data_IF_344647365894
#
_entry.id   IF_344647365894
#
_cell.length_a   1.000
_cell.length_b   1.000
_cell.length_c   1.000
_cell.angle_alpha   90.00
_cell.angle_beta   90.00
_cell.angle_gamma   90.00
#
_symmetry.space_group_name_H-M   'P 1'
#
loop_
_entity.id
_entity.type
_entity.pdbx_description
1 polymer ?
#
# COMPACT_ATOMS: atom_id res chain seq x y z
N UNK A 1 4.00 9.13 12.54
CA UNK A 1 2.86 9.02 13.58
C UNK A 1 2.59 10.56 14.15
N UNK A 2 0.86 10.79 13.60
CA UNK A 2 -0.16 11.64 13.84
C UNK A 2 -0.86 11.24 15.20
N UNK A 3 -0.99 11.69 16.06
CA UNK A 3 -1.83 11.08 16.91
C UNK A 3 -3.29 11.70 16.71
N UNK A 4 -3.41 12.67 15.88
CA UNK A 4 -4.26 13.30 15.33
C UNK A 4 -5.54 12.22 15.68
N UNK A 5 -6.47 12.52 16.48
CA UNK A 5 -8.21 11.68 15.94
C UNK A 5 -8.45 11.99 14.66
N UNK A 6 -8.91 11.28 14.31
CA UNK A 6 -10.07 11.88 12.56
C UNK A 6 -10.84 12.59 13.53
N UNK A 7 -10.99 13.74 12.71
CA UNK A 7 -11.71 15.02 13.03
C UNK A 7 -13.14 14.62 13.21
N UNK A 8 -13.76 14.28 13.98
CA UNK A 8 -15.11 13.63 13.95
C UNK A 8 -15.77 13.20 12.87
N UNK A 9 -15.28 11.93 12.65
CA UNK A 9 -16.06 10.98 11.34
C UNK A 9 -17.62 11.54 11.77
N UNK A 10 -18.54 11.32 10.70
CA UNK A 10 -19.80 12.16 10.57
C UNK A 10 -19.97 10.57 12.17
N UNK A 11 -20.62 11.07 13.27
CA UNK A 11 -20.83 10.17 14.63
C UNK A 11 -22.48 9.77 14.03
N UNK A 12 -22.90 8.74 13.74
CA UNK A 12 -24.34 8.18 13.79
C UNK A 12 -24.17 8.28 15.07
N UNK A 13 -24.02 8.45 16.21
CA UNK A 13 -23.82 8.49 17.67
C UNK A 13 -25.21 8.49 18.31
N UNK A 14 -25.72 7.34 18.55
CA UNK A 14 -27.28 6.83 19.44
C UNK A 14 -26.61 6.64 20.76
N UNK A 15 -27.60 7.33 21.86
CA UNK A 15 -27.46 6.99 22.92
C UNK A 15 -28.97 6.50 23.50
N UNK A 16 -29.24 5.32 24.13
CA UNK A 16 -30.12 4.20 24.50
C UNK A 16 -30.26 4.47 25.50
N UNK A 17 -31.37 4.66 26.37
CA UNK A 17 -31.52 4.73 28.02
C UNK A 17 -31.90 3.06 28.19
N UNK A 18 -31.39 2.63 29.29
CA UNK A 18 -31.69 1.52 29.58
C UNK A 18 -31.79 1.12 31.52
N UNK A 19 -32.09 2.49 31.53
CA UNK A 19 -32.57 2.55 32.87
C UNK A 19 -33.07 3.58 33.13
N UNK A 20 -33.00 4.37 34.75
CA UNK A 20 -33.40 5.40 35.32
C UNK A 20 -31.93 6.43 35.29
N UNK A 21 -30.52 5.48 35.37
CA UNK A 21 -29.42 6.21 35.33
C UNK A 21 -28.52 5.67 34.02
N UNK A 22 -28.85 4.49 33.42
CA UNK A 22 -28.23 3.66 32.27
C UNK A 22 -28.33 4.11 31.16
N UNK A 23 -27.18 4.08 30.49
CA UNK A 23 -27.20 4.45 28.89
C UNK A 23 -26.39 3.82 28.37
N UNK A 24 -26.48 3.46 27.11
CA UNK A 24 -25.40 2.77 26.45
C UNK A 24 -25.20 3.58 25.15
N UNK A 25 -24.58 4.14 24.78
CA UNK A 25 -23.81 5.03 23.78
C UNK A 25 -23.42 4.14 22.38
N UNK A 26 -23.70 3.98 21.14
CA UNK A 26 -23.53 3.22 20.09
C UNK A 26 -23.04 4.11 18.99
N UNK A 27 -21.95 4.21 18.49
CA UNK A 27 -21.41 4.73 17.29
C UNK A 27 -20.69 3.84 16.29
N UNK A 28 -20.81 4.04 15.01
CA UNK A 28 -20.17 3.66 13.72
C UNK A 28 -19.23 4.29 12.96
N UNK A 29 -18.11 3.86 12.87
CA UNK A 29 -17.20 4.35 11.99
C UNK A 29 -18.08 4.07 10.05
N UNK A 30 -18.36 4.56 9.65
CA UNK A 30 -18.46 4.00 8.24
C UNK A 30 -17.35 5.00 7.12
N UNK A 31 -16.39 4.08 6.91
CA UNK A 31 -15.71 4.12 5.49
C UNK A 31 -16.04 3.90 4.24
N UNK A 32 -16.59 4.57 3.78
CA UNK A 32 -17.50 4.44 2.25
C UNK A 32 -16.52 3.91 1.21
N UNK A 33 -15.01 4.58 1.21
CA UNK A 33 -14.40 3.64 0.66
C UNK A 33 -13.12 3.67 0.77
N UNK A 34 -12.79 2.36 1.54
CA UNK A 34 -11.00 2.04 2.06
C UNK A 34 -10.08 2.68 1.28
N UNK A 35 -9.11 3.27 1.63
CA UNK A 35 -8.00 3.19 0.89
C UNK A 35 -6.62 2.76 1.46
N UNK A 36 -5.27 2.47 1.05
CA UNK A 36 -4.40 1.96 1.85
C UNK A 36 -4.18 3.15 2.99
N UNK A 37 -4.09 3.98 3.11
CA UNK A 37 -3.87 5.40 4.12
C UNK A 37 -4.84 4.85 5.01
N UNK A 38 -5.72 4.33 5.28
CA UNK A 38 -6.71 3.94 6.09
C UNK A 38 -6.45 2.80 6.91
N UNK A 39 -5.33 2.08 6.28
CA UNK A 39 -5.15 1.11 7.06
C UNK A 39 -4.36 0.86 8.13
N UNK A 40 -4.27 0.78 9.66
CA UNK A 40 -4.18 0.86 10.98
C UNK A 40 -5.13 0.57 12.39
N UNK A 41 -4.88 1.08 12.96
CA UNK A 41 -5.48 0.98 14.22
C UNK A 41 -6.83 1.87 14.88
N UNK A 42 -7.79 1.44 15.06
CA UNK A 42 -9.00 2.33 15.41
C UNK A 42 -9.30 2.21 16.89
N UNK A 43 -9.91 2.97 17.59
CA UNK A 43 -10.91 2.75 18.61
C UNK A 43 -12.14 3.43 18.59
N UNK A 44 -12.98 3.55 19.10
CA UNK A 44 -14.38 3.79 19.90
C UNK A 44 -13.89 5.08 20.91
N UNK A 45 -14.23 6.68 21.27
CA UNK A 45 -14.01 7.48 21.99
C UNK A 45 -15.65 7.94 22.79
N UNK A 46 -15.84 7.88 23.92
CA UNK A 46 -17.23 8.35 24.35
C UNK A 46 -16.24 9.32 25.12
N UNK A 47 -17.56 10.25 25.80
CA UNK A 47 -17.23 11.19 26.81
C UNK A 47 -18.17 10.73 28.16
N UNK A 48 -18.07 10.40 29.20
CA UNK A 48 -18.76 10.07 30.27
C UNK A 48 -18.43 11.07 31.66
N UNK A 49 -19.15 11.84 31.68
CA UNK A 49 -18.90 12.75 32.70
C UNK A 49 -18.00 13.99 33.16
N UNK A 50 -17.58 14.12 31.89
CA UNK A 50 -16.19 15.09 31.93
C UNK A 50 -14.52 13.96 31.23
N UNK A 51 -15.05 12.53 31.30
CA UNK A 51 -13.52 11.47 31.20
C UNK A 51 -13.93 10.97 29.39
N UNK A 52 -13.00 11.36 29.46
CA UNK A 52 -12.88 10.39 27.83
C UNK A 52 -13.11 8.73 27.96
N UNK A 53 -13.29 8.39 27.42
CA UNK A 53 -13.48 6.62 27.54
C UNK A 53 -13.12 6.05 26.09
N UNK A 54 -11.82 5.69 26.09
CA UNK A 54 -11.76 4.51 24.92
C UNK A 54 -12.27 2.83 25.12
N UNK A 55 -12.60 2.29 23.75
CA UNK A 55 -12.34 1.10 23.61
C UNK A 55 -11.16 0.49 23.64
N UNK A 56 -11.19 -1.20 23.59
CA UNK A 56 -10.07 -1.74 22.95
C UNK A 56 -10.13 -1.02 21.24
N UNK A 57 -8.90 -1.55 21.18
CA UNK A 57 -7.87 -1.15 20.16
C UNK A 57 -8.72 -2.21 19.02
N UNK A 58 -9.09 -2.02 17.78
CA UNK A 58 -9.02 -2.89 16.86
C UNK A 58 -8.37 -2.35 15.28
N UNK A 59 -8.06 -3.30 14.60
CA UNK A 59 -7.08 -3.20 13.07
C UNK A 59 -7.73 -3.35 11.87
N UNK A 60 -7.76 -2.06 11.21
CA UNK A 60 -8.00 -2.06 9.69
C UNK A 60 -7.21 -2.56 9.18
N UNK A 61 -7.53 -3.63 8.49
CA UNK A 61 -6.35 -4.56 6.98
C UNK A 61 -7.45 -4.27 6.01
N UNK A 62 -6.70 -4.04 5.05
CA UNK A 62 -7.12 -4.51 3.21
C UNK A 62 -7.23 -5.74 3.12
N UNK A 63 -7.83 -6.41 2.47
CA UNK A 63 -7.82 -7.38 1.67
C UNK A 63 -7.91 -6.88 0.29
N UNK A 64 -6.70 -7.58 -0.76
CA UNK A 64 -7.04 -7.18 -2.28
C UNK A 64 -5.63 -7.23 -2.55
N UNK A 65 -5.05 -6.97 -3.18
CA UNK A 65 -3.69 -7.06 -4.39
C UNK A 65 -3.29 -5.53 -4.61
N UNK A 66 -2.35 -5.23 -4.21
CA UNK A 66 -1.68 -3.52 -4.96
C UNK A 66 -0.23 -3.36 -4.69
N UNK A 67 -0.17 -2.57 -5.50
CA UNK A 67 1.58 -2.20 -5.41
C UNK A 67 1.24 -0.73 -4.11
N UNK A 68 2.07 -1.22 -3.36
CA UNK A 68 2.09 -0.53 -1.85
C UNK A 68 3.31 0.88 -2.37
N UNK A 69 4.60 0.56 -3.67
CA UNK A 69 5.55 1.32 -3.84
C UNK A 69 5.58 1.23 -5.45
N UNK A 70 5.07 2.38 -6.22
CA UNK A 70 5.26 2.07 -7.65
C UNK A 70 6.93 2.80 -8.48
N UNK A 71 6.97 2.53 -9.05
CA UNK A 71 8.34 2.89 -9.47
C UNK A 71 8.48 4.03 -9.74
N UNK A 72 9.30 5.08 -9.35
CA UNK A 72 9.24 6.61 -8.86
C UNK A 72 10.42 6.98 -10.69
N UNK A 73 10.01 7.67 -11.58
CA UNK A 73 10.75 8.89 -12.48
C UNK A 73 12.20 9.25 -11.88
N UNK A 74 13.13 8.93 -12.98
CA UNK A 74 14.44 9.64 -12.50
C UNK A 74 15.21 9.76 -13.74
N UNK A 75 16.63 11.02 -13.11
CA UNK A 75 17.31 11.65 -13.91
C UNK A 75 18.44 10.79 -13.89
N UNK A 76 19.31 9.70 -14.73
CA UNK A 76 20.53 9.05 -14.58
C UNK A 76 21.72 9.97 -15.46
N UNK A 77 22.51 9.28 -15.07
CA UNK A 77 23.91 9.81 -15.92
C UNK A 77 24.47 8.69 -16.81
N UNK A 78 25.19 9.09 -18.03
CA UNK A 78 25.61 8.06 -18.88
C UNK A 78 26.71 7.39 -18.48
N UNK A 79 26.87 5.75 -17.99
CA UNK A 79 28.00 4.93 -17.75
C UNK A 79 27.66 4.90 -16.46
N UNK A 80 26.64 4.91 -15.46
CA UNK A 80 26.78 5.05 -14.40
C UNK A 80 25.19 4.44 -13.82
N UNK A 81 25.28 3.63 -12.87
CA UNK A 81 24.29 2.69 -12.15
C UNK A 81 22.62 3.54 -11.90
N UNK A 82 21.51 3.21 -12.87
CA UNK A 82 20.09 3.51 -11.97
C UNK A 82 19.57 1.98 -11.57
N UNK A 83 18.52 3.12 -10.74
CA UNK A 83 17.76 1.62 -9.82
C UNK A 83 16.37 2.04 -9.66
N UNK A 84 15.40 1.38 -10.29
CA UNK A 84 13.62 1.25 -10.12
C UNK A 84 13.46 0.37 -9.02
N UNK A 85 12.12 1.04 -8.54
CA UNK A 85 11.91 -0.36 -7.40
C UNK A 85 10.40 -0.13 -7.33
N UNK A 86 9.90 -1.13 -7.21
CA UNK A 86 8.59 -1.23 -6.42
C UNK A 86 8.00 -2.49 -5.16
N UNK A 87 6.82 -1.82 -4.94
CA UNK A 87 6.72 -2.85 -4.07
C UNK A 87 4.87 -3.32 -4.01
N UNK A 88 4.93 -4.80 -4.15
CA UNK A 88 3.78 -5.10 -4.71
C UNK A 88 2.92 -6.00 -2.87
N UNK A 89 1.97 -5.29 -2.66
CA UNK A 89 1.21 -6.57 -1.52
C UNK A 89 0.25 -7.76 -1.98
N UNK A 90 0.06 -8.80 -1.51
CA UNK A 90 -1.28 -9.50 -1.56
C UNK A 90 -1.10 -10.42 -0.23
N UNK A 91 -3.16 -10.19 -0.32
CA UNK A 91 -3.91 -10.73 0.92
C UNK A 91 -5.45 -11.35 0.61
N UNK A 92 -5.95 -12.02 0.83
CA UNK A 92 -5.26 -13.33 1.20
C UNK A 92 -4.61 -13.70 -0.08
N UNK A 93 -3.49 -14.14 -0.24
CA UNK A 93 -2.81 -15.23 -1.13
C UNK A 93 -1.63 -16.57 -0.48
N UNK A 94 -1.89 -17.47 -1.01
CA UNK A 94 -0.93 -18.72 -0.09
C UNK A 94 0.27 -18.59 -0.88
N UNK A 95 0.94 -18.18 -2.04
CA UNK A 95 2.13 -17.59 -2.49
C UNK A 95 2.76 -16.52 -2.92
N UNK A 96 3.54 -16.19 -2.64
CA UNK A 96 4.21 -14.77 -2.84
C UNK A 96 4.26 -14.21 -4.96
N UNK A 97 3.63 -13.22 -5.12
CA UNK A 97 3.45 -12.88 -6.46
C UNK A 97 5.10 -12.68 -7.35
N UNK A 98 4.99 -13.11 -8.21
CA UNK A 98 6.21 -12.44 -9.51
C UNK A 98 6.24 -11.36 -10.31
N UNK A 99 7.25 -10.63 -9.42
CA UNK A 99 7.35 -9.18 -10.54
C UNK A 99 8.26 -9.26 -11.56
N UNK A 100 7.85 -8.80 -12.86
CA UNK A 100 8.74 -8.47 -14.16
C UNK A 100 8.42 -7.09 -14.38
N UNK A 101 9.40 -6.59 -14.92
CA UNK A 101 9.40 -5.36 -15.70
C UNK A 101 9.25 -4.77 -17.21
N UNK A 102 9.00 -4.25 -17.77
CA UNK A 102 8.10 -3.93 -18.84
C UNK A 102 9.16 -2.17 -18.94
N UNK A 103 9.57 -2.41 -20.02
CA UNK A 103 10.00 -0.54 -21.06
C UNK A 103 9.50 -0.37 -22.43
N UNK A 104 8.78 0.46 -22.10
CA UNK A 104 8.01 1.50 -23.23
C UNK A 104 7.07 0.00 -23.79
N UNK A 105 6.01 -0.50 -22.68
CA UNK A 105 4.99 -1.55 -22.71
C UNK A 105 5.43 -3.16 -23.61
N UNK A 106 7.05 -3.10 -23.15
CA UNK A 106 7.24 -4.81 -23.86
C UNK A 106 8.40 -4.93 -22.20
N UNK A 107 8.01 -6.33 -22.68
CA UNK A 107 8.19 -7.19 -21.10
C UNK A 107 10.16 -7.15 -21.52
N UNK A 108 10.99 -6.67 -20.11
CA UNK A 108 12.37 -7.13 -20.30
C UNK A 108 12.54 -8.44 -19.80
N UNK A 109 12.68 -9.33 -20.89
CA UNK A 109 12.96 -10.83 -20.91
C UNK A 109 14.61 -11.18 -19.79
N UNK A 110 15.33 -9.89 -19.94
CA UNK A 110 16.98 -10.18 -18.97
C UNK A 110 17.33 -9.11 -18.44
N UNK A 111 15.80 -8.45 -17.59
CA UNK A 111 16.21 -7.71 -16.40
C UNK A 111 17.23 -8.08 -15.46
N UNK A 112 18.01 -7.83 -15.24
CA UNK A 112 18.64 -7.37 -14.19
C UNK A 112 18.29 -7.11 -12.72
N UNK A 113 17.44 -7.47 -12.10
CA UNK A 113 16.81 -7.34 -11.05
C UNK A 113 17.02 -8.62 -9.14
N UNK A 114 16.55 -7.24 -8.08
CA UNK A 114 17.08 -8.08 -7.18
C UNK A 114 15.37 -8.27 -6.28
N UNK A 115 14.96 -9.15 -6.47
CA UNK A 115 13.87 -9.46 -6.01
C UNK A 115 13.59 -10.19 -4.58
N UNK A 116 12.76 -9.60 -3.57
CA UNK A 116 12.79 -10.40 -1.96
C UNK A 116 11.28 -10.70 -2.24
N UNK A 117 10.54 -11.68 -1.70
CA UNK A 117 9.48 -12.10 -1.20
C UNK A 117 9.51 -12.24 0.61
N UNK A 118 8.74 -11.62 1.17
CA UNK A 118 8.29 -11.50 2.63
C UNK A 118 6.75 -11.57 2.79
N UNK A 119 6.57 -13.12 3.67
CA UNK A 119 5.41 -13.11 4.00
C UNK A 119 5.30 -12.44 5.64
N UNK A 120 4.17 -11.67 5.67
CA UNK A 120 4.05 -11.15 7.10
C UNK A 120 2.91 -11.45 7.89
N UNK A 121 2.21 -12.42 7.14
CA UNK A 121 1.07 -13.53 8.08
C UNK A 121 1.26 -15.42 6.94
N UNK A 122 0.60 -15.75 7.49
CA UNK A 122 -0.15 -16.97 6.67
C UNK A 122 -0.67 -16.74 5.29
N UNK A 123 -1.16 -15.58 4.76
CA UNK A 123 -2.19 -15.33 3.85
C UNK A 123 -1.63 -14.09 3.17
N UNK A 124 -0.07 -13.58 3.63
CA UNK A 124 0.23 -11.73 3.49
C UNK A 124 1.20 -11.71 3.01
N UNK A 125 1.53 -11.56 1.63
CA UNK A 125 2.82 -11.49 1.11
C UNK A 125 3.23 -10.15 0.30
N UNK A 126 4.27 -9.62 0.77
CA UNK A 126 4.76 -8.43 0.05
C UNK A 126 6.27 -8.52 -0.81
N UNK A 127 6.22 -8.55 -2.35
CA UNK A 127 7.44 -8.82 -2.81
C UNK A 127 7.74 -7.62 -3.22
N UNK A 128 8.71 -7.02 -3.09
CA UNK A 128 9.93 -6.22 -3.23
C UNK A 128 10.60 -6.47 -5.05
N UNK A 129 10.91 -5.41 -5.88
CA UNK A 129 11.38 -5.87 -7.03
C UNK A 129 12.53 -4.34 -7.15
N UNK A 130 13.64 -5.06 -7.10
CA UNK A 130 14.92 -3.39 -7.56
C UNK A 130 15.30 -3.67 -9.23
N UNK A 131 14.52 -2.96 -10.00
CA UNK A 131 15.44 -3.51 -11.62
C UNK A 131 16.95 -2.69 -11.24
N UNK A 132 17.93 -2.74 -11.65
CA UNK A 132 19.12 -2.61 -11.77
C UNK A 132 19.66 -2.30 -13.28
N UNK A 133 20.55 -1.18 -13.83
CA UNK A 133 20.60 -0.99 -15.19
C UNK A 133 22.30 -0.40 -14.78
N UNK A 134 23.03 -1.46 -14.97
CA UNK A 134 24.38 -1.09 -14.63
C UNK A 134 24.68 -0.34 -14.73
N UNK A 135 25.20 0.02 -16.50
CA UNK A 135 26.01 1.39 -17.08
C UNK A 135 24.80 2.05 -18.16
N UNK A 136 24.16 3.00 -17.75
CA UNK A 136 22.61 3.69 -18.53
C UNK A 136 23.40 3.92 -19.84
N UNK A 137 22.65 3.68 -20.98
CA UNK A 137 22.86 4.58 -21.95
C UNK A 137 21.63 4.71 -22.55
N UNK A 138 22.09 5.53 -23.64
CA UNK A 138 20.49 6.08 -24.42
C UNK A 138 19.57 5.01 -24.93
N UNK A 139 19.47 3.90 -24.82
CA UNK A 139 18.54 2.89 -25.29
C UNK A 139 17.50 2.40 -24.22
N UNK A 140 18.61 2.91 -22.99
CA UNK A 140 17.75 3.07 -21.81
C UNK A 140 16.56 4.08 -20.85
N UNK A 141 16.64 4.54 -22.24
CA UNK A 141 15.76 6.10 -21.74
C UNK A 141 14.20 5.41 -21.98
N UNK A 142 13.14 5.73 -21.56
CA UNK A 142 11.80 5.36 -21.84
C UNK A 142 10.79 5.02 -20.52
N UNK A 143 9.31 4.61 -20.58
CA UNK A 143 8.66 4.22 -19.92
C UNK A 143 8.43 2.89 -19.00
N UNK A 144 8.81 3.00 -17.57
CA UNK A 144 8.95 1.49 -17.27
C UNK A 144 7.72 1.18 -16.20
N UNK A 145 7.10 0.09 -15.65
CA UNK A 145 6.33 -0.32 -15.18
C UNK A 145 6.84 -1.89 -14.87
N UNK A 146 6.51 -2.26 -13.51
CA UNK A 146 6.44 -3.10 -12.87
C UNK A 146 4.97 -4.36 -13.01
N UNK A 147 5.11 -5.03 -13.44
CA UNK A 147 3.68 -6.25 -13.33
C UNK A 147 3.72 -7.53 -12.76
N UNK A 148 3.16 -7.65 -11.32
CA UNK A 148 2.81 -7.90 -10.17
C UNK A 148 2.23 -9.88 -11.07
N UNK A 149 2.10 -11.18 -10.93
CA UNK A 149 1.61 -12.03 -11.19
C UNK A 149 1.27 -12.80 -10.82
N UNK A 150 -0.07 -12.59 -9.61
CA UNK A 150 -0.50 -13.37 -8.45
C UNK A 150 -1.78 -13.63 -9.26
N UNK A 151 -2.08 -15.19 -8.40
CA UNK A 151 -3.38 -16.04 -8.60
C UNK A 151 -3.59 -16.40 -10.30
N UNK A 152 -2.52 -16.02 -11.49
CA UNK A 152 -3.04 -16.03 -13.17
C UNK A 152 -3.22 -14.70 -13.53
N UNK A 153 -3.57 -13.49 -12.81
CA UNK A 153 -3.69 -12.20 -12.69
C UNK A 153 -2.38 -11.47 -12.92
N UNK A 154 -2.31 -10.69 -13.65
CA UNK A 154 -1.62 -9.47 -14.13
C UNK A 154 -2.00 -8.19 -13.71
N UNK A 155 -0.96 -7.70 -12.91
CA UNK A 155 -1.72 -6.15 -12.30
C UNK A 155 -0.25 -5.36 -12.52
N UNK A 156 -0.33 -3.83 -13.16
CA UNK A 156 0.56 -3.25 -13.69
C UNK A 156 0.85 -2.06 -12.74
N UNK A 157 1.82 -1.84 -12.39
CA UNK A 157 2.17 0.18 -11.18
C UNK A 157 1.95 0.68 -12.24
N UNK A 158 1.50 1.89 -11.66
CA UNK A 158 1.87 3.21 -12.26
C UNK A 158 3.32 3.67 -12.96
N UNK A 159 3.43 4.31 -13.83
CA UNK A 159 4.76 4.43 -14.86
C UNK A 159 5.50 5.31 -14.10
N UNK A 160 6.90 4.78 -14.75
CA UNK A 160 8.11 5.73 -14.26
C UNK A 160 8.66 6.01 -15.57
N UNK A 161 9.37 7.11 -15.61
CA UNK A 161 10.45 7.89 -16.70
C UNK A 161 11.42 7.84 -16.58
N UNK A 162 12.56 7.16 -17.07
CA UNK A 162 14.03 7.19 -16.73
C UNK A 162 14.18 8.12 -17.97
N UNK A 163 15.30 9.24 -17.42
CA UNK A 163 15.85 9.92 -18.41
C UNK A 163 17.03 10.34 -18.21
N UNK A 164 17.85 10.89 -18.53
CA UNK A 164 19.35 11.26 -19.02
C UNK A 164 19.91 12.80 -18.68
N UNK A 165 20.40 12.73 -17.64
CA UNK A 165 21.06 14.08 -16.92
C UNK A 165 21.70 15.15 -17.61
N UNK A 166 21.56 16.10 -18.36
CA UNK A 166 22.07 16.83 -19.14
C UNK A 166 23.46 17.58 -18.13
#
# INVERSE_FOLDING_TARGET
>A
MNDAPLEFAETNEIEVPMGDKEWVTTSELILPSVRIRDVGSYKCKTVAKGNEIFSDDTYLQLEGVYFQKHPESLSASLDKSAKLSCSFRARPIVEPAEISWMRNGAPLELAENNQSQVALDEKEWVTTSELIISSVDYTDVGHYKCVATAEGSKIFSNDAYLGLRG
#
